data_IF_136077093538
#
_entry.id   IF_136077093538
#
_cell.length_a   1.000
_cell.length_b   1.000
_cell.length_c   1.000
_cell.angle_alpha   90.00
_cell.angle_beta   90.00
_cell.angle_gamma   90.00
#
_symmetry.space_group_name_H-M   'P 1'
#
loop_
_entity.id
_entity.type
_entity.pdbx_description
1 polymer ?
#
# COMPACT_ATOMS: atom_id res chain seq x y z
N UNK A 1 -4.33 -23.10 -7.89
CA UNK A 1 -4.17 -22.75 -6.46
C UNK A 1 -3.20 -21.35 -6.46
N UNK A 2 -3.68 -20.40 -6.77
CA UNK A 2 -3.40 -19.14 -7.41
C UNK A 2 -2.61 -18.86 -5.24
N UNK A 3 -1.42 -18.72 -5.67
CA UNK A 3 -0.78 -17.93 -4.67
C UNK A 3 -0.58 -16.41 -5.33
N UNK A 4 -1.29 -15.29 -4.43
CA UNK A 4 -0.95 -14.19 -4.34
C UNK A 4 -0.05 -14.15 -3.42
N UNK A 5 1.11 -13.38 -4.37
CA UNK A 5 2.66 -13.24 -3.33
C UNK A 5 2.09 -11.31 -2.71
N UNK A 6 2.13 -11.46 -1.79
CA UNK A 6 2.49 -10.18 -0.95
C UNK A 6 3.83 -10.16 -0.34
N UNK A 7 4.60 -9.37 -1.65
CA UNK A 7 6.06 -8.83 -1.12
C UNK A 7 6.01 -7.81 -0.39
N UNK A 8 6.41 -7.73 0.77
CA UNK A 8 7.11 -6.30 1.71
C UNK A 8 8.54 -6.45 1.79
N UNK A 9 8.92 -5.40 1.46
CA UNK A 9 10.57 -5.15 1.57
C UNK A 9 10.73 -3.38 2.16
N UNK A 10 11.86 -3.76 2.40
CA UNK A 10 12.62 -3.16 3.87
C UNK A 10 13.57 -1.97 3.11
N UNK A 11 13.49 -1.19 2.68
CA UNK A 11 14.62 -0.15 2.25
C UNK A 11 14.89 0.90 3.31
N UNK A 12 16.22 0.52 3.45
CA UNK A 12 17.59 1.29 4.54
C UNK A 12 17.46 2.81 4.18
N UNK A 13 17.79 3.03 3.28
CA UNK A 13 17.96 4.88 3.19
C UNK A 13 16.84 5.22 3.33
N UNK A 14 15.66 5.55 2.99
CA UNK A 14 14.42 6.01 3.15
C UNK A 14 13.88 5.53 4.60
N UNK A 15 14.29 4.83 4.90
CA UNK A 15 13.67 3.92 6.07
C UNK A 15 11.81 3.38 5.80
N UNK A 16 11.57 3.05 4.92
CA UNK A 16 10.93 2.70 3.57
C UNK A 16 10.44 1.35 4.23
N UNK A 17 9.06 0.73 4.25
CA UNK A 17 8.47 -0.22 4.33
C UNK A 17 7.96 -0.33 3.26
N UNK A 18 7.90 -1.02 1.97
CA UNK A 18 6.92 -0.97 0.87
C UNK A 18 6.16 -2.45 1.28
N UNK A 19 4.83 -2.75 0.64
CA UNK A 19 3.87 -3.32 0.50
C UNK A 19 3.48 -3.54 -0.92
N UNK A 20 4.02 -4.67 -1.35
CA UNK A 20 2.94 -4.93 -2.67
C UNK A 20 1.92 -5.81 -3.00
N UNK A 21 1.01 -5.10 -3.66
CA UNK A 21 -0.29 -5.97 -3.54
C UNK A 21 -0.76 -6.02 -5.20
N UNK A 22 -1.27 -7.22 -5.99
CA UNK A 22 -2.19 -7.12 -7.12
C UNK A 22 -3.47 -7.20 -7.12
N UNK A 23 -4.06 -6.71 -7.79
CA UNK A 23 -5.49 -5.86 -7.31
C UNK A 23 -6.25 -7.51 -8.95
N UNK A 24 -6.85 -8.09 -8.16
CA UNK A 24 -7.20 -9.17 -9.55
C UNK A 24 -9.01 -9.06 -9.70
N UNK A 25 -10.04 -9.38 -10.62
CA UNK A 25 -11.09 -9.23 -10.85
C UNK A 25 -11.65 -8.28 -11.14
N UNK A 26 -13.08 -7.79 -10.46
CA UNK A 26 -13.75 -6.56 -10.76
C UNK A 26 -12.86 -5.48 -10.01
N UNK A 27 -11.74 -5.97 -8.96
CA UNK A 27 -10.90 -4.65 -8.42
C UNK A 27 -9.84 -3.90 -9.08
N UNK A 28 -9.30 -4.80 -10.15
CA UNK A 28 -8.31 -4.69 -11.79
C UNK A 28 -8.72 -3.75 -12.41
N UNK A 29 -9.27 -2.36 -11.65
CA UNK A 29 -10.46 -1.34 -12.40
C UNK A 29 -9.12 -0.25 -12.28
N UNK A 30 -8.71 0.29 -12.94
CA UNK A 30 -8.32 1.74 -12.77
C UNK A 30 -8.82 2.99 -13.18
N UNK A 31 -9.81 2.66 -13.42
CA UNK A 31 -11.08 3.84 -13.62
C UNK A 31 -11.23 3.97 -11.79
N UNK A 32 -11.84 2.85 -11.87
CA UNK A 32 -12.62 2.67 -10.41
C UNK A 32 -11.64 2.93 -9.02
N UNK A 33 -10.31 2.34 -9.31
CA UNK A 33 -9.32 3.01 -8.36
C UNK A 33 -9.24 4.37 -8.30
N UNK A 34 -8.86 5.24 -9.26
CA UNK A 34 -8.51 6.52 -9.77
C UNK A 34 -9.76 7.52 -8.80
N UNK A 35 -11.14 7.22 -9.70
CA UNK A 35 -12.11 7.75 -8.93
C UNK A 35 -12.39 7.37 -7.64
N UNK A 36 -11.75 6.41 -6.98
CA UNK A 36 -12.12 6.33 -5.47
C UNK A 36 -10.68 6.41 -4.55
N UNK A 37 -9.34 7.21 -5.36
CA UNK A 37 -8.30 7.26 -4.66
C UNK A 37 -8.51 7.85 -3.40
N UNK A 38 -8.80 8.81 -3.40
CA UNK A 38 -9.12 9.74 -2.02
C UNK A 38 -9.61 8.83 -0.74
N UNK A 39 -10.83 8.26 -1.19
CA UNK A 39 -11.04 6.88 -0.17
C UNK A 39 -10.46 5.90 0.11
N UNK A 40 -9.51 5.20 -0.93
CA UNK A 40 -8.59 4.39 -0.56
C UNK A 40 -7.25 4.90 0.34
N UNK A 41 -6.69 6.10 0.04
CA UNK A 41 -5.55 6.66 1.05
C UNK A 41 -6.43 6.79 2.09
N UNK A 42 -7.77 7.39 2.29
CA UNK A 42 -8.48 7.59 4.17
C UNK A 42 -8.50 6.25 4.36
N UNK A 43 -9.06 5.11 4.03
CA UNK A 43 -8.67 4.03 4.70
C UNK A 43 -7.51 3.14 4.67
N UNK A 44 -6.61 3.25 3.90
CA UNK A 44 -5.10 2.89 3.94
C UNK A 44 -4.87 3.33 5.47
N UNK A 45 -4.50 5.08 5.39
CA UNK A 45 -4.23 5.56 6.75
C UNK A 45 -4.87 5.06 7.96
N UNK A 46 -6.16 5.08 7.97
CA UNK A 46 -6.78 4.51 9.14
C UNK A 46 -6.89 3.08 9.85
N UNK A 47 -6.75 2.62 8.66
CA UNK A 47 -6.21 0.94 9.06
C UNK A 47 -4.37 0.69 9.56
N UNK A 48 -3.71 1.73 8.66
CA UNK A 48 -2.47 2.02 9.23
C UNK A 48 -1.89 2.15 10.89
N UNK A 49 -2.98 3.54 11.27
CA UNK A 49 -3.41 3.69 12.60
C UNK A 49 -3.94 2.83 13.60
N UNK A 50 -4.49 2.19 12.95
CA UNK A 50 -5.38 1.27 14.25
C UNK A 50 -4.03 0.02 14.40
N UNK A 51 -3.51 -0.01 13.51
CA UNK A 51 -2.57 -1.19 13.24
C UNK A 51 -1.54 -1.10 14.64
N UNK A 52 -1.77 -2.02 15.29
CA UNK A 52 -0.24 -1.99 16.52
C UNK A 52 0.83 -2.79 16.09
N UNK A 53 1.14 -4.01 15.27
CA UNK A 53 2.25 -4.23 14.72
C UNK A 53 3.24 -3.48 14.06
N UNK A 54 2.57 -2.10 13.26
CA UNK A 54 3.39 -1.12 12.89
C UNK A 54 3.73 -0.11 13.97
N UNK A 55 3.47 0.08 14.94
CA UNK A 55 3.81 0.97 16.61
C UNK A 55 4.88 1.16 16.77
N UNK A 56 6.48 0.40 16.62
CA UNK A 56 7.73 0.50 16.66
C UNK A 56 8.06 1.30 15.66
N UNK A 57 7.90 0.18 14.42
CA UNK A 57 8.08 0.99 13.15
C UNK A 57 7.92 2.81 13.15
N UNK A 58 6.32 3.23 13.46
CA UNK A 58 5.93 4.52 13.79
C UNK A 58 6.88 5.31 14.68
N UNK A 59 6.96 4.57 15.62
CA UNK A 59 7.53 5.26 16.81
C UNK A 59 9.30 5.44 16.13
N UNK A 60 9.59 4.78 15.87
CA UNK A 60 10.90 4.83 15.11
C UNK A 60 11.00 5.88 13.88
N UNK A 61 9.81 5.91 13.40
CA UNK A 61 9.74 6.90 12.19
C UNK A 61 9.93 6.84 10.82
N UNK A 62 9.55 5.45 10.39
CA UNK A 62 9.85 4.68 9.36
C UNK A 62 8.46 4.84 8.34
N UNK A 63 8.36 5.27 6.98
CA UNK A 63 7.59 5.34 6.03
C UNK A 63 6.62 3.72 5.47
N UNK A 64 6.04 4.13 5.25
CA UNK A 64 4.93 2.85 4.32
C UNK A 64 4.40 3.18 3.75
N UNK A 65 5.14 2.49 2.31
CA UNK A 65 4.75 2.82 1.07
C UNK A 65 3.51 1.44 0.48
N UNK A 66 2.34 1.86 0.28
CA UNK A 66 1.22 1.03 0.04
C UNK A 66 1.15 1.29 -1.78
N UNK A 67 2.05 -0.21 -2.68
CA UNK A 67 1.52 -0.10 -4.04
C UNK A 67 0.90 -1.64 -4.51
N UNK A 68 -0.15 -0.84 -5.20
CA UNK A 68 -1.31 -1.83 -6.19
C UNK A 68 -1.16 -1.60 -7.37
N UNK A 69 -0.51 -2.80 -7.87
CA UNK A 69 -0.97 -3.03 -9.50
C UNK A 69 -1.95 -3.95 -10.20
N UNK A 70 -2.04 -4.10 -11.38
CA UNK A 70 -2.85 -4.95 -11.51
C UNK A 70 -2.49 -5.86 -12.05
N UNK A 71 -3.40 -7.29 -11.69
CA UNK A 71 -3.02 -8.32 -12.13
C UNK A 71 -2.99 -8.90 -13.28
N UNK A 72 -3.73 -8.50 -14.37
CA UNK A 72 -3.99 -8.62 -15.70
C UNK A 72 -2.77 -8.27 -16.42
N UNK A 73 -2.35 -7.32 -15.84
CA UNK A 73 -0.79 -6.55 -16.29
C UNK A 73 0.01 -6.06 -15.38
N UNK A 74 1.11 -6.44 -14.74
CA UNK A 74 1.69 -6.82 -13.96
C UNK A 74 2.71 -5.52 -14.04
N UNK A 75 2.97 -5.02 -14.97
CA UNK A 75 3.59 -3.28 -15.10
C UNK A 75 3.06 -2.47 -14.80
N UNK A 76 1.71 -2.53 -14.67
CA UNK A 76 0.64 -1.43 -14.52
C UNK A 76 0.15 -0.64 -12.93
N UNK A 77 1.06 0.20 -12.37
CA UNK A 77 0.60 0.50 -10.98
C UNK A 77 -0.86 0.75 -11.19
N UNK A 78 -1.76 0.72 -10.46
CA UNK A 78 -3.34 1.58 -10.12
C UNK A 78 -3.13 2.54 -8.64
N UNK A 79 -2.55 2.08 -7.76
CA UNK A 79 -2.30 3.00 -6.72
C UNK A 79 -0.97 2.84 -6.14
N UNK A 80 -0.42 4.29 -5.78
CA UNK A 80 0.62 4.41 -5.00
C UNK A 80 0.78 5.39 -4.02
N UNK A 81 0.90 4.84 -2.72
CA UNK A 81 0.56 5.62 -1.98
C UNK A 81 1.55 5.77 -0.46
N UNK A 82 2.83 6.78 -0.20
CA UNK A 82 3.48 6.69 1.20
C UNK A 82 2.62 7.64 2.19
N UNK A 83 2.84 7.20 3.69
CA UNK A 83 2.42 7.69 4.92
C UNK A 83 3.35 7.75 5.13
N UNK A 84 3.68 8.93 6.46
CA UNK A 84 4.65 9.45 6.66
C UNK A 84 4.41 9.43 7.68
N UNK A 85 5.15 10.02 9.08
CA UNK A 85 4.97 10.36 10.44
C UNK A 85 3.91 11.41 10.81
N UNK A 86 3.76 12.41 9.68
CA UNK A 86 2.64 13.18 10.03
C UNK A 86 0.90 12.35 9.81
N UNK A 87 0.90 11.59 8.85
CA UNK A 87 0.08 10.90 8.28
C UNK A 87 -1.05 10.30 9.11
N UNK A 88 0.18 9.62 10.09
CA UNK A 88 -0.51 8.50 10.93
C UNK A 88 -0.53 9.22 12.47
#
# INVERSE_FOLDING_TARGET
MTREWIAWFFEAPSRTIHYYYSLVGKADNEQAVHAKRAELRKALRDALKADPGSKGYKDAGFNFQYTYRSGATPSKVLLDETYTKKDY
#
